data_IF_412970941211
#
_entry.id   IF_412970941211
#
_cell.length_a   1.000
_cell.length_b   1.000
_cell.length_c   1.000
_cell.angle_alpha   90.00
_cell.angle_beta   90.00
_cell.angle_gamma   90.00
#
_symmetry.space_group_name_H-M   'P 1'
#
loop_
_entity.id
_entity.type
_entity.pdbx_description
1 polymer ?
#
# COMPACT_ATOMS: atom_id res chain seq x y z
N UNK A 1 11.13 10.24 -14.48
CA UNK A 1 11.18 8.77 -13.54
C UNK A 1 10.42 8.56 -12.46
N UNK A 2 9.71 7.42 -11.57
CA UNK A 2 9.50 7.59 -10.35
C UNK A 2 10.91 7.47 -9.38
N UNK A 3 11.11 8.00 -8.65
CA UNK A 3 12.53 8.11 -7.89
C UNK A 3 11.99 8.17 -6.52
N UNK A 4 12.54 6.53 -6.07
CA UNK A 4 12.29 7.15 -3.99
C UNK A 4 13.30 7.98 -3.65
N UNK A 5 13.10 9.19 -3.10
CA UNK A 5 14.01 9.76 -2.32
C UNK A 5 15.39 9.20 -1.18
N UNK A 6 16.49 9.93 -1.17
CA UNK A 6 17.13 9.05 -0.30
C UNK A 6 16.77 9.57 0.90
N UNK A 7 16.91 8.52 1.71
CA UNK A 7 16.48 8.82 3.14
C UNK A 7 17.12 10.01 4.18
N UNK A 8 16.27 10.23 4.69
CA UNK A 8 16.62 11.30 5.94
C UNK A 8 18.48 10.63 6.71
N UNK A 9 19.20 11.56 7.17
CA UNK A 9 20.10 10.98 8.25
C UNK A 9 19.05 10.35 9.31
N UNK A 10 17.98 10.83 9.88
CA UNK A 10 17.24 9.27 10.97
C UNK A 10 16.57 8.40 10.20
N UNK A 11 17.10 7.78 9.06
CA UNK A 11 16.71 6.65 8.34
C UNK A 11 15.62 6.56 7.71
N UNK A 12 14.36 7.67 7.53
CA UNK A 12 13.18 8.12 7.04
C UNK A 12 12.76 8.72 5.44
N UNK A 13 11.91 7.89 4.70
CA UNK A 13 12.14 9.21 3.38
C UNK A 13 11.26 10.77 4.33
N UNK A 14 12.23 11.64 3.30
CA UNK A 14 11.15 12.61 3.15
C UNK A 14 9.78 13.29 3.28
N UNK A 15 9.43 14.28 3.95
CA UNK A 15 7.76 13.98 3.79
C UNK A 15 6.88 14.14 2.89
N UNK A 16 6.48 13.37 2.45
CA UNK A 16 5.55 13.80 1.14
C UNK A 16 5.09 12.32 0.64
N UNK A 17 4.31 12.37 -0.53
CA UNK A 17 3.59 11.17 -1.19
C UNK A 17 5.19 10.76 -2.56
N UNK A 18 5.66 9.59 -2.75
CA UNK A 18 6.32 9.48 -3.82
C UNK A 18 6.17 8.42 -4.69
N UNK A 19 6.07 8.61 -5.84
CA UNK A 19 5.65 7.08 -6.86
C UNK A 19 6.70 6.51 -6.97
N UNK A 20 6.45 5.32 -7.11
CA UNK A 20 6.97 4.17 -6.56
C UNK A 20 6.55 2.48 -7.63
N UNK A 21 7.34 2.06 -8.29
CA UNK A 21 6.68 0.77 -8.87
C UNK A 21 6.99 -0.10 -7.84
N UNK A 22 6.24 -1.53 -8.07
CA UNK A 22 6.81 -2.57 -7.31
C UNK A 22 8.16 -2.90 -6.96
N UNK A 23 8.55 -3.70 -8.07
CA UNK A 23 9.87 -3.55 -8.20
C UNK A 23 10.66 -2.46 -7.52
N UNK A 24 11.04 -1.16 -7.81
CA UNK A 24 11.19 -0.34 -7.25
C UNK A 24 11.55 0.01 -5.58
N UNK A 25 10.26 -0.98 -5.02
CA UNK A 25 9.73 -0.54 -3.72
C UNK A 25 10.34 -1.91 -2.63
N UNK A 26 10.17 -3.03 -3.69
CA UNK A 26 11.20 -4.31 -3.09
C UNK A 26 12.19 -4.31 -2.94
N UNK A 27 12.86 -3.82 -4.06
CA UNK A 27 14.35 -3.55 -4.01
C UNK A 27 15.51 -2.59 -3.05
N UNK A 28 14.68 -1.73 -3.14
CA UNK A 28 14.71 -1.05 -2.09
C UNK A 28 14.49 -1.21 -0.31
N UNK A 29 13.15 -1.72 -0.32
CA UNK A 29 13.10 -2.11 1.36
C UNK A 29 12.48 -3.17 1.56
N UNK A 30 12.83 -4.14 0.88
CA UNK A 30 12.13 -5.69 0.90
C UNK A 30 13.72 -7.08 0.93
N UNK A 31 14.70 -5.84 1.45
CA UNK A 31 16.34 -6.63 1.26
C UNK A 31 16.73 -6.54 2.75
N UNK A 32 17.88 -6.76 2.56
CA UNK A 32 18.85 -7.05 4.08
C UNK A 32 18.70 -7.63 5.23
N UNK A 33 17.25 -8.25 5.30
CA UNK A 33 17.19 -9.19 6.59
C UNK A 33 15.81 -10.26 6.62
N UNK A 34 16.04 -11.32 6.89
CA UNK A 34 14.70 -12.13 6.86
C UNK A 34 13.36 -11.76 6.88
N UNK A 35 13.27 -10.94 7.97
CA UNK A 35 11.78 -10.52 8.00
C UNK A 35 11.26 -8.89 6.82
N UNK A 36 12.48 -8.43 6.47
CA UNK A 36 12.51 -7.36 5.05
C UNK A 36 12.33 -8.56 3.80
N UNK A 37 12.11 -9.84 3.81
CA UNK A 37 12.25 -10.47 2.56
C UNK A 37 10.86 -11.06 2.92
N UNK A 38 10.43 -10.84 3.78
CA UNK A 38 9.01 -11.48 4.39
C UNK A 38 8.11 -10.97 4.26
N UNK A 39 7.98 -9.02 4.49
CA UNK A 39 7.76 -8.41 4.03
C UNK A 39 6.81 -8.26 3.30
N UNK A 40 8.41 -7.94 2.25
CA UNK A 40 8.45 -7.77 0.84
C UNK A 40 7.67 -8.76 -0.32
N UNK A 41 7.96 -9.97 0.66
CA UNK A 41 6.79 -10.85 -0.19
C UNK A 41 5.74 -10.71 0.23
N UNK A 42 4.97 -10.41 1.28
CA UNK A 42 3.42 -10.19 1.55
C UNK A 42 3.20 -8.67 0.84
N UNK A 43 4.03 -7.97 0.67
CA UNK A 43 3.31 -6.41 -0.35
C UNK A 43 3.13 -6.99 -1.74
N UNK A 44 4.18 -7.73 -2.50
CA UNK A 44 3.88 -8.41 -3.39
C UNK A 44 2.69 -9.36 -3.76
N UNK A 45 2.45 -10.07 -2.56
CA UNK A 45 0.91 -10.44 -2.58
C UNK A 45 -0.22 -9.71 -2.74
N UNK A 46 -0.05 -8.98 -1.41
CA UNK A 46 -1.13 -7.78 -1.26
C UNK A 46 -1.18 -6.91 -2.91
N UNK A 47 -0.41 -6.67 -3.16
CA UNK A 47 -0.11 -5.86 -4.41
C UNK A 47 -0.83 -7.15 -5.92
N UNK A 48 -0.32 -8.29 -5.64
CA UNK A 48 -1.04 -8.82 -6.87
C UNK A 48 -2.88 -9.17 -6.53
N UNK A 49 -3.21 -9.52 -5.19
CA UNK A 49 -4.47 -8.85 -4.85
C UNK A 49 -5.31 -8.38 -5.24
N UNK A 50 -4.48 -6.84 -4.93
CA UNK A 50 -5.63 -5.59 -4.91
C UNK A 50 -5.81 -5.43 -6.68
N UNK A 51 -4.78 -5.79 -7.62
CA UNK A 51 -4.64 -5.99 -8.78
C UNK A 51 -6.32 -6.29 -9.89
N UNK A 52 -6.38 -7.52 -9.10
CA UNK A 52 -8.19 -7.93 -9.55
C UNK A 52 -9.15 -6.98 -9.94
N UNK A 53 -9.00 -5.42 -8.39
CA UNK A 53 -10.10 -4.87 -8.23
C UNK A 53 -9.86 -3.73 -8.91
N UNK A 54 -10.69 -3.27 -9.49
CA UNK A 54 -10.32 -1.75 -10.64
C UNK A 54 -10.74 -0.53 -9.79
N UNK A 55 -12.00 -1.06 -9.14
CA UNK A 55 -12.06 -0.13 -8.04
C UNK A 55 -10.58 0.66 -7.10
N UNK A 56 -9.41 -0.46 -6.90
CA UNK A 56 -8.64 0.41 -6.26
C UNK A 56 -7.94 0.71 -7.10
N UNK A 57 -7.45 1.93 -6.65
CA UNK A 57 -6.47 2.91 -7.99
C UNK A 57 -5.37 3.07 -7.85
N UNK A 58 -4.96 3.19 -6.09
CA UNK A 58 -3.27 3.15 -5.44
C UNK A 58 -3.09 2.78 -4.07
N UNK A 59 -1.94 1.84 -4.08
CA UNK A 59 -1.69 1.92 -2.57
C UNK A 59 -0.17 2.53 -2.08
N UNK A 60 -0.81 2.72 -0.88
CA UNK A 60 0.41 4.20 -0.28
C UNK A 60 0.93 2.68 0.98
N UNK A 61 2.52 2.95 0.82
CA UNK A 61 3.18 2.03 1.98
C UNK A 61 3.82 2.96 3.08
N UNK A 62 3.67 2.89 4.23
CA UNK A 62 4.21 3.89 4.96
C UNK A 62 5.07 2.44 6.06
N UNK A 63 4.95 3.64 7.22
CA UNK A 63 5.32 2.70 8.30
C UNK A 63 6.91 2.75 8.23
N UNK A 64 6.90 1.57 9.39
CA UNK A 64 8.32 0.85 9.32
C UNK A 64 9.11 -0.09 8.24
N UNK A 65 8.42 -0.24 7.36
CA UNK A 65 8.49 -1.17 6.11
C UNK A 65 9.83 -0.16 5.32
N UNK A 66 9.10 1.08 5.30
CA UNK A 66 9.85 1.95 4.41
C UNK A 66 11.16 2.90 4.85
N UNK A 67 11.67 2.40 6.07
CA UNK A 67 13.11 3.47 6.55
C UNK A 67 14.05 2.50 6.60
N UNK A 68 15.27 3.17 7.17
CA UNK A 68 16.16 1.96 7.36
C UNK A 68 16.55 0.90 8.58
N UNK A 69 15.09 0.60 9.04
CA UNK A 69 15.12 -0.29 10.40
C UNK A 69 15.91 -1.28 9.69
N UNK A 70 16.12 -1.94 10.16
CA UNK A 70 16.73 -3.82 9.96
C UNK A 70 15.67 -4.51 10.19
N UNK A 71 14.81 -4.54 11.09
CA UNK A 71 14.08 -5.29 11.42
C UNK A 71 12.51 -4.41 11.49
N UNK A 72 11.92 -4.31 10.34
CA UNK A 72 10.82 -3.70 10.42
C UNK A 72 9.58 -4.48 11.16
N UNK A 73 8.62 -3.86 11.40
CA UNK A 73 7.44 -4.61 12.40
C UNK A 73 6.45 -5.32 11.94
N UNK A 74 6.11 -4.57 11.10
CA UNK A 74 5.04 -5.19 9.88
C UNK A 74 4.96 -4.30 8.75
N UNK A 75 3.82 -4.80 7.70
CA UNK A 75 4.19 -3.88 6.57
C UNK A 75 2.34 -3.23 6.54
N UNK A 76 2.47 -1.72 6.75
CA UNK A 76 1.75 -0.93 6.93
C UNK A 76 1.44 -0.10 5.60
N UNK A 77 0.25 0.11 4.84
CA UNK A 77 -0.51 0.46 4.11
C UNK A 77 -1.72 0.49 3.96
N UNK A 78 -2.59 1.46 2.90
CA UNK A 78 -3.85 1.78 2.45
C UNK A 78 -4.07 1.98 1.14
N UNK A 79 -5.21 1.85 0.77
CA UNK A 79 -6.06 2.02 -0.51
C UNK A 79 -6.64 3.05 -0.85
N UNK A 80 -6.14 3.71 -1.85
CA UNK A 80 -6.79 4.34 -2.38
C UNK A 80 -7.94 4.38 -3.83
N UNK A 81 -9.27 4.33 -3.45
CA UNK A 81 -10.05 3.49 -3.82
C UNK A 81 -11.14 4.87 -4.63
N UNK A 82 -11.66 4.60 -5.92
CA UNK A 82 -12.42 5.05 -6.88
C UNK A 82 -14.05 4.85 -6.04
N UNK A 83 -14.26 4.21 -5.27
CA UNK A 83 -15.59 4.05 -4.89
C UNK A 83 -15.45 4.19 -3.03
N UNK A 84 -16.56 4.05 -2.49
CA UNK A 84 -16.93 3.95 -0.78
C UNK A 84 -17.10 2.43 -0.79
N UNK A 85 -16.32 1.53 -0.25
CA UNK A 85 -16.61 0.34 0.16
C UNK A 85 -17.99 0.30 0.91
N UNK A 86 -18.07 0.88 1.33
CA UNK A 86 -19.41 0.76 2.52
C UNK A 86 -20.45 1.14 2.12
N UNK A 87 -21.04 1.60 0.47
CA UNK A 87 -22.13 1.88 -0.30
C UNK A 87 -22.50 0.69 -0.75
N UNK A 88 -21.21 -0.01 -1.51
CA UNK A 88 -21.94 -0.97 -2.17
C UNK A 88 -21.63 -2.11 -1.40
N UNK A 89 -22.34 -3.14 -1.70
CA UNK A 89 -22.36 -4.70 -1.37
C UNK A 89 -21.09 -4.91 -2.27
N UNK A 90 -20.29 -5.10 -1.59
CA UNK A 90 -18.67 -5.74 -1.18
C UNK A 90 -19.32 -7.13 -2.18
N UNK A 91 -18.78 -7.61 -3.32
CA UNK A 91 -18.89 -8.88 -3.87
C UNK A 91 -18.29 -9.88 -3.14
N UNK A 92 -19.24 -10.70 -3.15
CA UNK A 92 -18.04 -12.29 -2.08
C UNK A 92 -16.74 -12.14 -2.36
N UNK A 93 -16.66 -12.58 -3.29
CA UNK A 93 -14.90 -12.77 -3.82
C UNK A 93 -14.33 -11.04 -3.25
N UNK A 94 -14.78 -10.37 -3.24
CA UNK A 94 -14.01 -9.24 -2.52
C UNK A 94 -14.04 -9.05 -1.20
N UNK A 95 -15.05 -9.84 -0.71
CA UNK A 95 -14.83 -9.23 0.87
C UNK A 95 -13.93 -9.90 2.07
N UNK A 96 -12.95 -10.41 1.60
CA UNK A 96 -12.27 -10.93 2.40
C UNK A 96 -11.04 -9.93 2.00
N UNK A 97 -10.99 -9.23 1.12
CA UNK A 97 -9.80 -8.25 1.04
C UNK A 97 -10.72 -6.57 1.74
N UNK A 98 -11.66 -6.37 1.45
CA UNK A 98 -12.65 -5.18 1.42
C UNK A 98 -13.00 -4.85 2.86
N UNK A 99 -13.48 -6.25 3.70
CA UNK A 99 -14.54 -6.15 4.86
C UNK A 99 -13.43 -6.43 5.79
N UNK A 100 -13.29 -5.73 7.22
CA UNK A 100 -12.27 -5.79 8.09
C UNK A 100 -11.60 -6.87 8.90
N UNK A 101 -13.04 -7.67 9.13
CA UNK A 101 -13.22 -8.75 9.56
C UNK A 101 -12.81 -9.82 8.90
N UNK A 102 -12.94 -9.83 7.88
CA UNK A 102 -12.80 -11.74 6.50
C UNK A 102 -11.36 -10.97 6.60
N UNK A 103 -10.68 -9.83 6.27
CA UNK A 103 -9.44 -9.72 6.22
C UNK A 103 -8.31 -10.34 7.22
N UNK A 104 -9.07 -9.90 8.73
CA UNK A 104 -8.29 -10.43 9.82
C UNK A 104 -8.33 -12.09 9.60
N UNK A 105 -9.18 -12.24 9.27
CA UNK A 105 -9.39 -13.79 9.44
C UNK A 105 -8.78 -14.56 8.67
N UNK A 106 -8.56 -13.90 7.16
CA UNK A 106 -8.10 -14.59 5.89
C UNK A 106 -6.48 -14.34 6.08
N UNK A 107 -5.86 -12.72 6.20
CA UNK A 107 -4.56 -12.65 6.27
C UNK A 107 -4.15 -12.10 6.82
N UNK A 108 -4.50 -12.07 8.06
CA UNK A 108 -4.32 -11.76 9.73
C UNK A 108 -3.83 -10.20 9.80
N UNK A 109 -4.59 -9.55 9.20
CA UNK A 109 -4.06 -8.09 9.07
C UNK A 109 -5.52 -7.01 9.80
N UNK A 110 -5.47 -6.33 10.26
CA UNK A 110 -6.38 -5.17 10.96
C UNK A 110 -6.65 -4.06 9.77
N UNK A 111 -7.36 -3.85 8.79
CA UNK A 111 -8.07 -3.00 7.92
C UNK A 111 -9.06 -2.02 9.07
N UNK A 112 -8.65 -0.63 8.17
CA UNK A 112 -9.59 0.32 8.63
C UNK A 112 -9.54 1.58 7.18
N UNK A 113 -10.70 2.42 6.99
CA UNK A 113 -10.28 2.93 5.65
C UNK A 113 -10.65 4.92 7.00
N UNK A 114 -9.43 5.56 5.65
CA UNK A 114 -9.17 6.43 5.80
C UNK A 114 -10.10 7.49 5.01
N UNK A 115 -10.86 8.44 5.41
CA UNK A 115 -11.24 9.38 4.69
C UNK A 115 -10.93 10.39 4.88
N UNK A 116 -10.07 10.87 3.62
CA UNK A 116 -9.56 12.32 3.33
C UNK A 116 -10.17 13.01 3.09
N UNK A 117 -11.30 13.69 3.55
CA UNK A 117 -12.25 15.15 3.16
C UNK A 117 -11.49 16.18 2.73
N UNK A 118 -11.29 16.65 1.78
CA UNK A 118 -10.50 17.60 1.14
C UNK A 118 -8.81 17.48 0.39
N UNK A 119 -9.06 16.14 0.32
CA UNK A 119 -7.74 15.28 -0.72
C UNK A 119 -7.77 15.72 -1.83
N UNK A 120 -7.01 16.59 -2.89
CA UNK A 120 -7.20 16.64 -4.23
C UNK A 120 -7.18 15.61 -4.80
N UNK A 121 -8.09 14.36 -4.85
CA UNK A 121 -7.21 13.11 -5.59
C UNK A 121 -7.41 13.28 -7.09
N UNK A 122 -8.11 14.58 -7.46
CA UNK A 122 -8.21 14.61 -8.53
C UNK A 122 -6.55 15.04 -9.96
N UNK A 123 -6.31 16.01 -8.61
CA UNK A 123 -4.59 16.20 -9.06
C UNK A 123 -3.95 14.59 -9.13
N UNK A 124 -4.19 13.70 -8.93
CA UNK A 124 -3.44 12.41 -8.85
C UNK A 124 -3.76 11.44 -9.32
N UNK A 125 -5.59 11.33 -9.58
CA UNK A 125 -6.34 10.80 -10.67
C UNK A 125 -6.23 11.24 -12.22
N UNK A 126 -5.89 12.38 -12.61
CA UNK A 126 -5.91 12.75 -13.66
C UNK A 126 -4.11 13.02 -14.53
N UNK A 127 -3.14 12.73 -13.67
CA UNK A 127 -1.96 12.82 -14.56
C UNK A 127 -2.08 10.67 -14.89
N UNK A 128 -2.74 10.20 -14.64
CA UNK A 128 -3.37 8.55 -14.79
C UNK A 128 -4.00 7.90 -16.20
N UNK A 129 -3.37 7.94 -17.14
CA UNK A 129 -3.90 7.27 -17.80
C UNK A 129 -3.09 5.74 -17.77
N UNK A 130 -4.08 4.89 -18.21
CA UNK A 130 -3.33 3.45 -17.58
C UNK A 130 -2.47 3.45 -18.73
N UNK A 131 -1.04 2.87 -18.26
CA UNK A 131 -0.08 2.42 -18.87
C UNK A 131 0.23 1.44 -18.16
#
# INVERSE_FOLDING_TARGET
>A
MPEIPVLTDTGFLPPGIYNATLPECLDRFGVGSEKREGLGRLLSEVVSAAREYPTIKRMLVWGSFVSDKLEPNDLDYSFVCSVMHRDRMVRDEHRRFLVPSEARIFYGVDRSYLEIKDYPIERFAEQMLFL
#
